data_IF_580674718643
#
_entry.id   IF_580674718643
#
_cell.length_a   1.000
_cell.length_b   1.000
_cell.length_c   1.000
_cell.angle_alpha   90.00
_cell.angle_beta   90.00
_cell.angle_gamma   90.00
#
_symmetry.space_group_name_H-M   'P 1'
#
loop_
_entity.id
_entity.type
_entity.pdbx_description
1 polymer ?
#
# COMPACT_ATOMS: atom_id res chain seq x y z
N UNK A 1 3.20 -1.27 13.16
CA UNK A 1 3.56 -0.10 12.38
C UNK A 1 4.53 -0.49 11.08
N UNK A 2 4.45 -0.52 9.80
CA UNK A 2 5.48 -1.07 8.80
C UNK A 2 6.26 0.10 8.72
N UNK A 3 7.24 0.20 8.81
CA UNK A 3 8.20 1.20 8.49
C UNK A 3 8.72 1.02 7.43
N UNK A 4 8.96 -0.25 7.17
CA UNK A 4 9.81 -0.66 5.72
C UNK A 4 9.74 -1.92 5.55
N UNK A 5 9.48 -2.51 3.83
CA UNK A 5 9.51 -3.28 3.19
C UNK A 5 10.84 -3.35 2.67
N UNK A 6 11.30 -4.41 2.35
CA UNK A 6 12.67 -5.01 1.64
C UNK A 6 12.35 -6.59 1.31
N UNK A 7 11.33 -6.69 1.05
CA UNK A 7 11.32 -7.97 -0.18
C UNK A 7 11.19 -7.88 -1.45
N UNK A 8 11.03 -8.84 -1.94
CA UNK A 8 11.33 -8.72 -4.29
C UNK A 8 9.84 -9.44 -4.81
N UNK A 9 8.86 -9.42 -3.78
CA UNK A 9 7.91 -10.07 -4.08
C UNK A 9 6.86 -8.72 -4.95
N UNK A 10 6.22 -9.38 -6.02
CA UNK A 10 5.36 -8.68 -6.56
C UNK A 10 4.02 -8.46 -6.21
N UNK A 11 3.92 -9.54 -5.12
CA UNK A 11 2.34 -9.34 -4.29
C UNK A 11 2.87 -8.99 -2.70
N UNK A 12 1.85 -8.20 -1.64
CA UNK A 12 2.13 -8.19 -0.50
C UNK A 12 1.21 -8.58 0.32
N UNK A 13 0.84 -9.31 1.00
CA UNK A 13 -0.22 -8.98 1.86
C UNK A 13 0.12 -8.09 3.32
N UNK A 14 -0.21 -7.34 3.70
CA UNK A 14 -0.11 -6.53 5.24
C UNK A 14 -0.98 -7.24 6.24
N UNK A 15 0.22 -7.83 7.01
CA UNK A 15 -0.61 -8.30 8.15
C UNK A 15 -1.98 -8.00 8.96
N UNK A 16 -2.84 -8.35 9.15
CA UNK A 16 -3.82 -7.99 10.26
C UNK A 16 -3.17 -7.75 11.73
N UNK A 17 -3.45 -6.89 12.18
CA UNK A 17 -2.73 -6.25 13.22
C UNK A 17 -1.69 -4.91 12.82
N UNK A 18 -1.14 -4.50 11.82
CA UNK A 18 -0.62 -3.43 11.44
C UNK A 18 -1.29 -2.60 11.29
N UNK A 19 -1.61 -1.62 12.04
CA UNK A 19 -1.99 -0.06 12.47
C UNK A 19 -1.52 0.78 11.60
N UNK A 20 -0.27 0.93 11.18
CA UNK A 20 0.21 2.50 10.11
C UNK A 20 0.84 1.84 9.69
N UNK A 21 1.07 2.43 8.37
CA UNK A 21 2.30 2.49 7.13
C UNK A 21 3.36 3.64 7.36
N UNK A 22 4.84 3.54 7.55
CA UNK A 22 5.16 4.71 7.44
C UNK A 22 5.75 5.19 5.90
N UNK A 23 6.51 6.50 6.24
CA UNK A 23 6.45 7.32 5.20
C UNK A 23 7.40 6.33 4.22
N UNK A 24 7.42 6.73 3.07
CA UNK A 24 8.15 5.88 1.75
C UNK A 24 8.54 4.43 2.45
N UNK A 25 7.63 3.58 3.00
CA UNK A 25 7.48 2.22 3.50
C UNK A 25 8.18 1.23 2.19
N UNK A 26 7.47 1.25 1.38
CA UNK A 26 7.71 0.66 -0.21
C UNK A 26 8.29 1.35 -1.16
N UNK A 27 9.35 2.04 -1.03
CA UNK A 27 9.99 2.92 -1.60
C UNK A 27 11.08 2.42 -2.15
N UNK A 28 11.22 2.16 -3.72
CA UNK A 28 11.95 1.93 -4.73
C UNK A 28 11.89 0.20 -4.78
N UNK A 29 10.12 -0.06 -4.25
CA UNK A 29 9.99 -1.60 -4.78
C UNK A 29 9.51 -1.70 -6.18
N UNK A 30 10.67 -2.22 -7.21
CA UNK A 30 10.32 -1.57 -8.47
C UNK A 30 9.96 -3.21 -9.11
N UNK A 31 9.27 -4.36 -8.46
CA UNK A 31 8.61 -5.67 -8.32
C UNK A 31 7.17 -5.77 -8.27
N UNK A 32 6.53 -4.48 -7.09
CA UNK A 32 5.42 -4.75 -6.70
C UNK A 32 4.50 -4.03 -7.20
N UNK A 33 3.94 -5.29 -7.60
CA UNK A 33 2.39 -4.95 -8.92
C UNK A 33 1.05 -4.99 -7.74
N UNK A 34 1.36 -5.57 -7.13
CA UNK A 34 0.23 -5.71 -5.76
C UNK A 34 0.37 -5.38 -4.10
N UNK A 35 -0.56 -4.83 -3.63
CA UNK A 35 -0.48 -4.97 -2.21
C UNK A 35 -2.37 -4.83 -1.44
N UNK A 36 -2.32 -5.98 -0.46
CA UNK A 36 -3.58 -5.70 -0.03
C UNK A 36 -3.20 -5.22 1.79
N UNK A 37 -3.90 -4.04 1.96
CA UNK A 37 -4.04 -3.21 2.81
C UNK A 37 -5.40 -3.65 3.61
N UNK A 38 -5.08 -4.21 4.79
CA UNK A 38 -6.36 -4.52 5.45
C UNK A 38 -7.20 -3.32 6.31
N UNK A 39 -8.41 -3.37 6.83
CA UNK A 39 -8.79 -2.27 7.68
C UNK A 39 -8.46 -1.84 8.51
N UNK A 40 -7.77 -2.60 9.43
CA UNK A 40 -6.62 -2.74 10.87
C UNK A 40 -5.79 -1.47 10.60
N UNK A 41 -5.01 -0.62 9.45
CA UNK A 41 -4.44 0.23 9.07
C UNK A 41 -5.18 1.55 8.86
N UNK A 42 -4.90 2.26 9.70
CA UNK A 42 -5.09 3.66 9.89
C UNK A 42 -5.13 5.17 9.78
N UNK A 43 -3.45 4.67 9.71
CA UNK A 43 -2.44 5.78 8.90
C UNK A 43 -1.83 5.70 7.96
N UNK A 44 -1.63 6.17 6.79
CA UNK A 44 -0.69 5.55 6.06
C UNK A 44 0.21 6.65 5.15
N UNK A 45 1.55 6.95 5.67
CA UNK A 45 2.77 7.54 5.28
C UNK A 45 1.95 8.28 3.89
N UNK A 46 3.78 8.86 3.75
CA UNK A 46 3.83 10.17 2.07
C UNK A 46 4.30 9.41 1.33
N UNK A 47 4.11 9.06 0.55
CA UNK A 47 5.08 8.56 -0.46
C UNK A 47 5.89 7.51 -0.40
N UNK A 48 4.60 6.86 0.12
CA UNK A 48 4.74 5.05 0.52
C UNK A 48 5.21 4.45 -0.72
N UNK A 49 4.71 4.43 -2.12
CA UNK A 49 4.96 3.43 -2.92
C UNK A 49 5.66 4.84 -3.92
N UNK A 50 6.49 5.71 -3.40
CA UNK A 50 7.55 6.56 -4.36
C UNK A 50 8.21 5.28 -5.06
N UNK A 51 8.56 5.75 -6.40
CA UNK A 51 9.37 5.43 -7.37
C UNK A 51 9.00 3.55 -7.41
N UNK A 52 7.88 3.28 -6.86
CA UNK A 52 7.38 1.66 -7.46
C UNK A 52 7.13 2.32 -8.57
N UNK A 53 6.61 1.22 -9.92
CA UNK A 53 6.16 1.94 -11.05
C UNK A 53 4.73 1.30 -10.49
N UNK A 54 4.28 2.53 -10.48
CA UNK A 54 2.80 3.11 -10.16
C UNK A 54 1.77 2.98 -11.07
N UNK A 55 2.63 2.79 -12.36
CA UNK A 55 1.54 2.57 -13.67
C UNK A 55 1.03 1.30 -13.38
N UNK A 56 1.35 0.21 -12.50
CA UNK A 56 0.57 -1.34 -12.54
C UNK A 56 0.14 -1.45 -11.38
N UNK A 57 0.32 -0.76 -10.54
CA UNK A 57 0.60 -1.09 -8.64
C UNK A 57 -1.13 -0.77 -8.37
N UNK A 58 -2.08 -1.81 -7.63
CA UNK A 58 -2.99 -2.10 -7.54
C UNK A 58 -3.36 -2.23 -6.29
N UNK A 59 -3.64 -1.64 -5.32
CA UNK A 59 -4.44 -1.48 -4.25
C UNK A 59 -5.48 -2.35 -3.40
N UNK A 60 -5.41 -3.18 -2.73
CA UNK A 60 -6.60 -4.08 -2.67
C UNK A 60 -6.97 -3.76 -0.95
N UNK A 61 -8.11 -3.60 -0.62
CA UNK A 61 -8.90 -3.04 0.64
C UNK A 61 -10.24 -2.62 0.38
N UNK A 62 -10.59 -2.57 1.91
CA UNK A 62 -12.44 -2.97 2.32
C UNK A 62 -12.73 -1.16 1.79
N UNK A 63 -13.93 -1.10 1.01
CA UNK A 63 -14.70 0.23 1.07
C UNK A 63 -14.36 1.01 1.59
N UNK A 64 -14.31 2.66 1.86
CA UNK A 64 -14.02 3.62 2.77
C UNK A 64 -13.20 3.33 3.73
N UNK A 65 -11.79 2.34 2.76
CA UNK A 65 -10.74 2.05 4.35
C UNK A 65 -10.04 3.27 3.60
N UNK A 66 -8.68 3.94 4.90
CA UNK A 66 -7.53 4.20 4.35
C UNK A 66 -6.79 3.76 3.35
N UNK A 67 -7.02 3.36 3.13
CA UNK A 67 -6.21 2.29 1.26
C UNK A 67 -7.39 2.46 0.41
N UNK A 68 -8.58 2.97 0.29
CA UNK A 68 -9.52 3.67 -0.40
C UNK A 68 -9.15 5.05 -0.56
N UNK A 69 -8.92 6.02 0.21
CA UNK A 69 -8.41 6.85 0.53
C UNK A 69 -7.26 7.38 -0.29
N UNK A 70 -6.07 7.02 -0.10
CA UNK A 70 -4.77 7.13 0.00
C UNK A 70 -4.95 6.50 -1.75
N UNK A 71 -5.81 5.68 -2.37
CA UNK A 71 -5.27 5.26 -4.07
C UNK A 71 -5.99 6.14 -4.38
N UNK A 72 -7.11 6.81 -4.15
CA UNK A 72 -7.74 7.82 -4.82
C UNK A 72 -6.80 9.33 -4.78
N UNK A 73 -6.61 9.65 -3.73
CA UNK A 73 -5.44 11.00 -3.45
C UNK A 73 -3.77 10.61 -4.44
N UNK A 74 -3.53 9.79 -4.59
CA UNK A 74 -2.60 9.29 -5.30
C UNK A 74 -2.66 8.85 -6.66
N UNK A 75 -3.80 9.08 -7.08
CA UNK A 75 -4.14 8.43 -8.54
C UNK A 75 -3.78 6.46 -8.87
N UNK A 76 -3.53 5.83 -7.47
CA UNK A 76 -3.05 4.66 -7.64
C UNK A 76 -4.36 3.95 -8.31
N UNK A 77 -4.33 2.92 -8.72
CA UNK A 77 -5.62 1.89 -8.79
C UNK A 77 -5.86 1.27 -7.80
N UNK A 78 -7.52 1.02 -7.56
CA UNK A 78 -7.99 0.69 -6.31
C UNK A 78 -8.84 -0.54 -6.86
N UNK A 79 -8.83 -1.33 -6.09
CA UNK A 79 -10.09 -2.86 -6.12
C UNK A 79 -10.45 -3.07 -4.89
N UNK A 80 -11.91 -3.39 -4.77
CA UNK A 80 -12.38 -3.77 -3.30
C UNK A 80 -12.07 -5.49 -3.36
N UNK A 81 -11.88 -6.13 -1.77
CA UNK A 81 -11.47 -7.29 -1.74
C UNK A 81 -12.87 -7.65 -0.98
#
# INVERSE_FOLDING_TARGET
>A
MLERYYGLASSVEIPDGVTSIGDEAFRDCDSLTSVTIPESVTCIGENVFRNCDCFILTIYGKAESEAERYAKENGIKFEVE
#
